data_IF_281892429892
#
_entry.id   IF_281892429892
#
_cell.length_a   1.000
_cell.length_b   1.000
_cell.length_c   1.000
_cell.angle_alpha   90.00
_cell.angle_beta   90.00
_cell.angle_gamma   90.00
#
_symmetry.space_group_name_H-M   'P 1'
#
loop_
_entity.id
_entity.type
_entity.pdbx_description
1 polymer ?
#
# COMPACT_ATOMS: atom_id res chain seq x y z
N UNK A 1 28.04 39.91 -15.38
CA UNK A 1 28.74 39.90 -16.47
C UNK A 1 27.71 40.12 -17.31
N UNK A 2 28.31 41.20 -18.43
CA UNK A 2 26.83 41.23 -19.46
C UNK A 2 26.74 40.78 -20.63
N UNK A 3 25.54 40.14 -20.71
CA UNK A 3 25.23 39.10 -21.70
C UNK A 3 24.83 39.55 -23.05
N UNK A 4 25.65 39.65 -24.45
CA UNK A 4 25.04 40.28 -25.21
C UNK A 4 23.38 39.74 -25.79
N UNK A 5 22.26 41.05 -25.93
CA UNK A 5 20.65 40.39 -25.90
C UNK A 5 20.55 39.13 -26.76
N UNK A 6 21.63 38.86 -27.91
CA UNK A 6 21.42 37.53 -28.54
C UNK A 6 21.79 35.82 -28.13
N UNK A 7 22.90 35.86 -26.68
CA UNK A 7 23.22 35.02 -26.17
C UNK A 7 22.45 34.79 -24.82
N UNK A 8 20.97 36.00 -24.36
CA UNK A 8 20.61 35.55 -23.58
C UNK A 8 19.08 34.81 -23.96
N UNK A 9 18.66 35.59 -25.37
CA UNK A 9 17.50 34.45 -25.89
C UNK A 9 17.82 33.05 -26.16
N UNK A 10 18.95 32.53 -26.48
CA UNK A 10 19.40 31.55 -26.07
C UNK A 10 19.07 30.70 -25.56
N UNK A 11 19.21 30.67 -23.92
CA UNK A 11 19.34 30.47 -23.21
C UNK A 11 17.90 30.52 -22.54
N UNK A 12 16.71 30.73 -22.99
CA UNK A 12 15.47 30.94 -22.62
C UNK A 12 14.53 29.48 -22.87
N UNK A 13 13.87 29.08 -21.96
CA UNK A 13 13.17 27.91 -22.50
C UNK A 13 12.22 28.10 -24.01
N UNK A 14 11.77 27.10 -24.61
CA UNK A 14 11.30 27.20 -25.78
C UNK A 14 9.73 27.52 -25.58
N UNK A 15 9.24 27.34 -24.59
CA UNK A 15 7.82 27.95 -24.12
C UNK A 15 7.93 29.07 -23.11
N UNK A 16 8.83 30.71 -23.70
CA UNK A 16 9.16 31.71 -22.83
C UNK A 16 8.08 32.67 -24.33
N UNK A 17 7.25 33.10 -23.32
CA UNK A 17 6.09 34.16 -24.11
C UNK A 17 6.87 35.32 -23.90
N UNK A 18 6.89 36.79 -24.81
CA UNK A 18 7.27 37.88 -24.76
C UNK A 18 6.05 39.01 -24.60
N UNK A 19 5.75 39.58 -23.91
CA UNK A 19 4.56 40.83 -24.00
C UNK A 19 4.98 42.07 -24.54
N UNK A 20 4.62 42.92 -25.54
CA UNK A 20 4.94 44.44 -25.85
C UNK A 20 3.75 44.93 -25.17
N UNK A 21 4.24 46.24 -24.63
CA UNK A 21 3.09 46.96 -23.75
C UNK A 21 3.63 48.64 -24.92
N UNK A 22 2.60 49.39 -24.71
CA UNK A 22 2.74 50.50 -25.68
C UNK A 22 3.07 51.39 -24.69
N UNK A 23 3.14 52.80 -24.69
CA UNK A 23 3.49 53.87 -23.93
C UNK A 23 2.45 54.22 -22.94
N UNK A 24 2.54 53.72 -21.90
CA UNK A 24 1.12 54.52 -21.01
C UNK A 24 0.41 53.52 -20.83
N UNK A 25 1.01 51.91 -21.20
CA UNK A 25 -0.05 50.71 -20.49
C UNK A 25 0.84 49.95 -19.65
N UNK A 26 0.30 50.25 -18.59
CA UNK A 26 0.56 48.99 -17.49
C UNK A 26 0.08 47.49 -17.55
N UNK A 27 1.37 46.65 -17.05
CA UNK A 27 1.03 45.22 -17.19
C UNK A 27 0.11 45.10 -15.99
N UNK A 28 -0.88 44.56 -16.23
CA UNK A 28 -1.77 44.01 -15.19
C UNK A 28 -2.25 42.71 -15.05
N UNK A 29 -1.97 41.42 -14.29
CA UNK A 29 -2.14 40.27 -14.40
C UNK A 29 -4.15 40.25 -14.53
N UNK A 30 -4.42 39.11 -15.65
CA UNK A 30 -5.93 39.49 -16.47
C UNK A 30 -6.58 38.15 -15.44
N UNK A 31 -6.14 37.74 -14.19
CA UNK A 31 -6.65 36.60 -13.14
C UNK A 31 -5.66 36.79 -11.95
N UNK A 32 -5.90 37.00 -10.83
CA UNK A 32 -4.55 36.60 -9.64
C UNK A 32 -4.57 34.79 -9.92
N UNK A 33 -3.90 34.59 -11.26
CA UNK A 33 -3.40 33.17 -10.97
C UNK A 33 -1.67 33.38 -11.68
N UNK A 34 -1.09 33.19 -10.56
CA UNK A 34 0.15 33.34 -9.81
C UNK A 34 1.10 33.17 -11.38
N UNK A 35 1.67 33.78 -11.28
CA UNK A 35 2.79 33.50 -13.03
C UNK A 35 3.30 32.56 -12.88
N UNK A 36 3.58 32.08 -14.01
CA UNK A 36 3.84 30.70 -14.20
C UNK A 36 5.68 29.90 -13.89
N UNK A 37 6.10 30.69 -12.76
CA UNK A 37 7.71 30.24 -12.47
C UNK A 37 7.16 29.73 -11.23
N UNK A 38 5.88 30.08 -10.63
CA UNK A 38 5.68 29.07 -8.98
C UNK A 38 6.01 27.35 -8.85
N UNK A 39 5.72 27.29 -10.05
CA UNK A 39 5.97 25.38 -9.85
C UNK A 39 7.68 24.81 -9.89
N UNK A 40 8.24 25.56 -10.16
CA UNK A 40 10.32 25.50 -9.63
C UNK A 40 10.48 25.96 -8.26
N UNK A 41 9.46 26.28 -7.55
CA UNK A 41 10.10 26.77 -6.13
C UNK A 41 9.27 25.37 -5.22
N UNK A 42 9.12 24.61 -5.50
CA UNK A 42 8.44 23.65 -4.63
C UNK A 42 9.57 22.94 -4.38
N UNK A 43 10.85 22.63 -4.07
CA UNK A 43 11.85 21.80 -4.08
C UNK A 43 12.74 22.28 -3.33
N UNK A 44 12.98 23.38 -3.04
CA UNK A 44 13.83 24.21 -2.03
C UNK A 44 13.42 25.17 -1.63
N UNK A 45 12.44 25.49 -0.26
CA UNK A 45 12.65 26.18 1.10
C UNK A 45 11.34 26.33 2.37
N UNK A 46 11.71 25.49 3.00
CA UNK A 46 10.92 25.11 4.30
C UNK A 46 10.55 26.89 4.76
N UNK A 47 9.72 27.61 3.93
CA UNK A 47 9.49 29.10 4.35
C UNK A 47 8.20 28.93 5.31
N UNK A 48 8.73 29.50 6.32
CA UNK A 48 7.29 29.95 7.26
C UNK A 48 6.38 30.93 6.58
N UNK A 49 5.49 30.69 6.48
CA UNK A 49 4.75 31.75 6.24
C UNK A 49 4.57 32.73 6.96
N UNK A 50 4.89 33.74 6.21
CA UNK A 50 4.18 35.48 7.38
C UNK A 50 3.26 35.99 7.03
N UNK A 51 2.41 35.70 7.93
CA UNK A 51 1.31 36.04 8.52
C UNK A 51 1.07 37.16 9.20
N UNK A 52 1.65 38.60 8.62
CA UNK A 52 0.57 39.39 8.40
C UNK A 52 -0.69 40.03 8.05
N UNK A 53 -1.45 39.97 9.17
CA UNK A 53 -3.09 40.34 9.01
C UNK A 53 -3.81 39.50 8.75
N UNK A 54 -4.25 38.49 9.72
CA UNK A 54 -5.17 37.72 10.00
C UNK A 54 -5.48 37.48 11.57
N UNK A 55 -5.71 38.65 11.90
CA UNK A 55 -6.37 39.03 13.28
C UNK A 55 -7.92 38.13 12.96
N UNK A 56 -7.76 36.83 13.68
CA UNK A 56 -9.18 36.05 13.20
C UNK A 56 -9.55 35.13 12.50
N UNK A 57 -8.51 34.35 11.61
CA UNK A 57 -8.58 32.82 11.31
C UNK A 57 -8.21 32.09 12.08
N UNK A 58 -9.35 31.43 12.81
CA UNK A 58 -9.00 30.22 13.37
C UNK A 58 -8.02 28.72 12.67
N UNK A 59 -7.03 28.44 13.44
CA UNK A 59 -6.08 27.74 12.67
C UNK A 59 -6.59 26.92 12.04
N UNK A 60 -6.37 26.20 10.94
CA UNK A 60 -7.09 25.39 9.97
C UNK A 60 -7.19 23.82 10.67
N UNK A 61 -6.92 23.23 11.59
CA UNK A 61 -6.80 21.97 12.32
C UNK A 61 -8.26 22.76 13.70
N UNK A 62 -8.81 23.54 14.11
CA UNK A 62 -9.56 23.98 15.00
C UNK A 62 -11.22 23.24 14.06
N UNK A 63 -11.23 24.06 12.86
CA UNK A 63 -12.79 23.44 11.85
C UNK A 63 -12.33 21.98 11.95
N UNK A 64 -11.49 21.32 11.93
CA UNK A 64 -11.50 20.13 11.84
C UNK A 64 -11.85 18.99 12.94
N UNK A 65 -11.29 19.59 14.00
CA UNK A 65 -11.26 19.16 15.69
C UNK A 65 -13.20 19.60 15.99
N UNK A 66 -13.67 20.57 15.59
CA UNK A 66 -15.04 20.74 15.85
C UNK A 66 -16.09 19.84 14.92
N UNK A 67 -15.22 19.31 13.64
CA UNK A 67 -16.38 18.46 12.85
C UNK A 67 -15.94 16.91 13.30
N UNK A 68 -14.72 16.81 13.81
CA UNK A 68 -14.72 15.25 14.26
C UNK A 68 -14.98 15.34 15.70
N UNK A 69 -15.63 16.63 16.51
CA UNK A 69 -16.40 16.17 18.00
C UNK A 69 -17.82 16.34 17.61
N UNK A 70 -18.30 16.63 16.41
CA UNK A 70 -19.41 16.47 16.08
C UNK A 70 -19.77 15.01 15.04
N UNK A 71 -18.91 14.73 14.64
CA UNK A 71 -18.73 13.32 13.92
C UNK A 71 -17.56 12.81 13.73
N UNK A 72 -17.69 11.59 14.18
CA UNK A 72 -16.36 10.33 14.56
C UNK A 72 -16.07 10.54 12.99
N UNK A 73 -17.14 9.53 12.63
CA UNK A 73 -17.18 9.18 11.08
C UNK A 73 -16.17 10.06 9.91
N UNK A 74 -16.58 11.18 10.37
CA UNK A 74 -16.16 12.42 9.28
C UNK A 74 -14.42 11.87 9.35
N UNK A 75 -13.84 11.63 9.87
CA UNK A 75 -11.82 10.76 9.72
C UNK A 75 -11.66 9.82 8.40
N UNK A 76 -12.54 9.42 8.30
CA UNK A 76 -12.84 8.32 6.45
C UNK A 76 -12.41 9.54 5.63
N UNK A 77 -13.61 10.29 5.79
CA UNK A 77 -13.19 11.40 4.59
C UNK A 77 -12.26 12.44 4.52
N UNK A 78 -11.61 12.40 5.77
CA UNK A 78 -10.20 13.46 5.24
C UNK A 78 -9.10 13.23 5.21
N UNK A 79 -8.47 14.08 3.98
CA UNK A 79 -7.50 14.04 3.48
C UNK A 79 -6.35 13.73 4.19
N UNK A 80 -5.27 13.33 3.81
CA UNK A 80 -4.14 12.92 4.62
C UNK A 80 -3.90 14.35 5.70
N UNK A 81 -3.25 15.31 4.35
CA UNK A 81 -2.84 16.74 5.15
C UNK A 81 -4.08 17.11 5.60
N UNK A 82 -5.43 16.74 6.14
CA UNK A 82 -6.32 17.49 7.09
C UNK A 82 -5.52 16.59 8.35
N UNK A 83 -5.75 15.71 8.11
CA UNK A 83 -5.07 14.47 9.37
C UNK A 83 -3.56 14.61 10.06
N UNK A 84 -2.54 15.03 9.37
CA UNK A 84 -2.18 15.56 9.82
C UNK A 84 -1.32 17.02 10.39
N UNK A 85 -2.58 17.87 9.89
CA UNK A 85 -2.97 18.95 10.39
C UNK A 85 -3.68 19.29 11.94
N UNK A 86 -4.29 17.76 12.07
CA UNK A 86 -4.80 17.58 13.41
C UNK A 86 -3.60 17.07 14.63
N UNK A 87 -2.66 15.94 13.68
CA UNK A 87 -1.51 15.82 14.50
C UNK A 87 -0.55 16.75 14.62
N UNK A 88 0.12 17.64 13.73
CA UNK A 88 0.86 18.92 14.14
C UNK A 88 0.05 19.84 15.30
N UNK A 89 -1.01 19.81 15.83
CA UNK A 89 -1.55 20.70 16.18
C UNK A 89 -0.95 20.43 17.45
N UNK A 90 -1.41 21.71 18.77
CA UNK A 90 -0.85 21.30 20.03
C UNK A 90 -1.76 20.94 20.81
N UNK A 91 -1.46 20.12 21.70
CA UNK A 91 -2.28 18.76 22.08
C UNK A 91 -3.57 19.32 23.02
N UNK A 92 -2.88 20.39 23.95
CA UNK A 92 -3.45 20.82 24.67
C UNK A 92 -4.68 22.01 24.53
N UNK A 93 -4.07 22.54 23.12
CA UNK A 93 -5.36 23.54 22.54
C UNK A 93 -6.21 22.54 21.57
N UNK A 94 -6.19 21.20 21.15
CA UNK A 94 -6.89 19.96 20.93
C UNK A 94 -7.48 19.46 21.60
N UNK A 95 -6.74 19.03 22.93
CA UNK A 95 -8.07 18.53 24.24
C UNK A 95 -9.04 19.74 24.32
N UNK A 96 -8.78 20.88 24.42
CA UNK A 96 -9.21 22.15 24.97
C UNK A 96 -10.88 21.75 23.69
N UNK A 97 -10.41 21.86 22.71
CA UNK A 97 -11.37 22.24 21.14
C UNK A 97 -12.33 21.11 21.22
N UNK A 98 -11.60 19.86 21.37
CA UNK A 98 -12.62 18.14 21.56
C UNK A 98 -13.65 18.32 22.84
N UNK A 99 -13.07 19.16 23.89
CA UNK A 99 -13.25 18.61 25.33
C UNK A 99 -12.97 17.52 25.77
N UNK A 100 -11.58 17.25 25.90
CA UNK A 100 -10.88 15.85 26.24
C UNK A 100 -9.94 16.36 27.20
N UNK A 101 -9.38 15.63 27.97
CA UNK A 101 -8.35 15.62 29.03
C UNK A 101 -7.09 15.39 27.82
N UNK A 102 -6.08 15.86 28.08
CA UNK A 102 -4.86 16.31 27.30
C UNK A 102 -4.54 14.42 27.33
N UNK A 103 -4.22 13.93 28.49
CA UNK A 103 -3.72 12.51 27.51
C UNK A 103 -4.36 11.78 26.59
N UNK A 104 -5.94 12.01 26.93
CA UNK A 104 -7.19 11.42 25.97
C UNK A 104 -6.69 12.11 24.34
N UNK A 105 -5.86 13.46 24.15
CA UNK A 105 -5.91 14.01 23.03
C UNK A 105 -4.33 13.62 22.23
N UNK A 106 -3.85 13.40 23.36
CA UNK A 106 -2.11 12.36 23.19
C UNK A 106 -2.45 11.27 22.26
N UNK A 107 -2.95 10.39 22.86
CA UNK A 107 -3.97 8.84 22.28
C UNK A 107 -4.71 9.05 21.07
N UNK A 108 -5.66 9.76 21.01
CA UNK A 108 -6.05 10.51 19.80
C UNK A 108 -4.86 10.51 18.58
N UNK A 109 -4.37 11.86 19.02
CA UNK A 109 -2.65 12.31 18.01
C UNK A 109 -2.01 10.95 17.55
N UNK A 110 -1.58 10.28 18.69
CA UNK A 110 -0.96 9.12 18.37
C UNK A 110 -1.58 7.73 17.50
N UNK A 111 -2.98 7.89 17.60
CA UNK A 111 -3.52 7.11 16.81
C UNK A 111 -4.09 7.57 15.45
N UNK A 112 -4.10 8.85 15.29
CA UNK A 112 -3.99 9.66 13.73
C UNK A 112 -2.59 9.68 12.93
N UNK A 113 -1.41 9.41 13.89
CA UNK A 113 -0.40 9.59 13.06
C UNK A 113 0.17 7.81 12.99
N UNK A 114 -0.37 7.14 13.80
CA UNK A 114 -0.62 5.86 13.38
C UNK A 114 -1.21 5.19 12.03
N UNK A 115 -2.67 6.13 12.11
CA UNK A 115 -3.24 5.75 10.45
C UNK A 115 -2.61 6.37 9.43
N UNK A 116 -1.74 7.43 9.73
CA UNK A 116 -1.26 8.11 8.49
C UNK A 116 0.35 7.52 7.66
N UNK A 117 0.75 6.75 8.44
CA UNK A 117 1.82 5.80 8.66
C UNK A 117 1.01 4.57 7.93
N UNK A 118 0.29 3.77 8.00
CA UNK A 118 -0.56 2.92 7.48
C UNK A 118 -1.17 3.44 6.01
N UNK A 119 -1.72 4.66 5.70
CA UNK A 119 -1.92 4.92 4.25
C UNK A 119 -0.23 4.99 3.52
N UNK A 120 0.94 5.63 4.08
CA UNK A 120 1.62 5.61 3.06
C UNK A 120 2.33 4.23 2.82
N UNK A 121 2.08 3.15 4.14
CA UNK A 121 2.68 1.87 3.76
C UNK A 121 1.99 1.26 2.42
N UNK A 122 0.72 1.68 2.70
CA UNK A 122 -0.47 1.35 1.37
C UNK A 122 -0.06 1.62 0.18
N UNK A 123 0.52 3.16 0.10
CA UNK A 123 0.56 3.74 -1.10
C UNK A 123 2.29 3.04 -1.79
N UNK A 124 3.12 3.02 -0.71
CA UNK A 124 4.17 2.35 -1.28
C UNK A 124 4.14 0.92 -2.00
N UNK A 125 3.35 0.19 -0.86
CA UNK A 125 3.58 -0.83 -1.39
C UNK A 125 2.87 -1.28 -2.75
N UNK A 126 1.27 -0.52 -3.08
CA UNK A 126 0.46 -0.81 -4.32
C UNK A 126 1.74 0.16 -5.59
N UNK A 127 2.63 0.85 -4.98
CA UNK A 127 3.58 1.49 -6.01
C UNK A 127 4.47 -0.02 -6.60
N UNK A 128 5.10 -0.14 -5.55
CA UNK A 128 5.61 -1.23 -6.13
C UNK A 128 5.22 -2.30 -6.52
N UNK A 129 3.78 -2.69 -5.82
CA UNK A 129 3.11 -4.29 -7.20
C UNK A 129 2.75 -3.78 -8.43
N UNK A 130 2.11 -2.47 -8.65
CA UNK A 130 2.61 -1.57 -9.80
C UNK A 130 3.74 -1.98 -10.93
N UNK A 131 4.41 -1.32 -10.43
CA UNK A 131 6.33 -1.61 -10.92
C UNK A 131 6.33 -3.08 -11.45
N UNK A 132 6.22 -3.92 -10.23
CA UNK A 132 6.27 -5.62 -10.72
C UNK A 132 5.41 -5.93 -12.35
N UNK A 133 3.82 -5.52 -11.89
CA UNK A 133 2.92 -5.66 -13.33
C UNK A 133 3.69 -5.42 -14.40
N UNK A 134 4.14 -3.78 -14.42
CA UNK A 134 4.56 -3.50 -15.16
C UNK A 134 6.06 -4.55 -15.89
N UNK A 135 6.82 -4.68 -14.80
CA UNK A 135 7.69 -5.20 -15.04
C UNK A 135 7.62 -6.47 -16.34
N UNK A 136 6.65 -7.56 -15.73
CA UNK A 136 6.40 -8.43 -15.85
C UNK A 136 5.23 -8.49 -17.54
N UNK A 137 4.35 -7.58 -17.46
CA UNK A 137 4.08 -7.52 -18.98
C UNK A 137 5.21 -6.83 -19.96
N UNK A 138 6.72 -6.10 -19.66
CA UNK A 138 7.26 -5.79 -20.46
C UNK A 138 7.98 -7.15 -20.69
N UNK A 139 8.63 -8.27 -20.18
CA UNK A 139 9.10 -9.52 -19.89
C UNK A 139 8.17 -10.38 -20.85
N UNK A 140 6.71 -10.47 -20.94
CA UNK A 140 5.95 -11.02 -22.01
C UNK A 140 6.24 -10.43 -23.46
N UNK A 141 5.70 -9.10 -23.66
CA UNK A 141 6.11 -8.54 -24.76
C UNK A 141 7.55 -8.68 -25.41
N UNK A 142 8.60 -9.07 -24.46
CA UNK A 142 10.01 -8.99 -24.90
C UNK A 142 10.48 -10.76 -25.62
N UNK A 143 9.21 -11.34 -24.71
CA UNK A 143 9.22 -13.21 -25.14
C UNK A 143 7.94 -13.29 -26.68
N UNK A 144 7.25 -12.43 -26.48
CA UNK A 144 5.91 -12.09 -27.92
C UNK A 144 6.65 -11.49 -29.41
N UNK A 145 7.36 -10.41 -29.16
CA UNK A 145 8.43 -9.52 -29.87
C UNK A 145 9.75 -10.95 -31.02
N UNK A 146 9.82 -12.02 -29.65
CA UNK A 146 10.74 -13.00 -30.48
C UNK A 146 10.38 -14.16 -31.52
N UNK A 147 9.00 -14.51 -31.37
CA UNK A 147 8.63 -14.84 -32.03
C UNK A 147 7.99 -14.76 -33.47
N UNK A 148 7.83 -13.79 -33.51
CA UNK A 148 8.05 -13.19 -35.34
C UNK A 148 8.67 -12.98 -36.30
N UNK A 149 9.20 -14.45 -36.46
CA UNK A 149 10.08 -14.12 -37.99
C UNK A 149 9.85 -15.81 -38.26
N UNK A 150 8.74 -16.40 -39.13
CA UNK A 150 8.41 -17.95 -39.45
C UNK A 150 6.99 -17.88 -39.85
N UNK A 151 6.28 -18.29 -40.91
CA UNK A 151 5.14 -18.47 -41.17
C UNK A 151 4.55 -19.74 -40.73
N UNK A 152 3.59 -19.51 -40.81
CA UNK A 152 1.95 -20.54 -41.01
C UNK A 152 1.51 -21.51 -40.07
N UNK A 153 0.33 -20.84 -39.72
CA UNK A 153 -0.94 -20.99 -39.56
C UNK A 153 -1.88 -22.20 -38.40
N UNK A 154 -2.80 -21.92 -38.21
CA UNK A 154 -3.30 -22.91 -37.14
C UNK A 154 -3.93 -21.94 -35.82
N UNK A 155 -5.08 -21.02 -35.73
CA UNK A 155 -6.26 -21.62 -34.76
C UNK A 155 -6.27 -21.45 -32.67
N UNK A 156 -5.97 -20.42 -32.29
CA UNK A 156 -6.98 -21.01 -31.05
C UNK A 156 -6.41 -22.12 -29.39
N UNK A 157 -6.72 -21.01 -28.27
CA UNK A 157 -6.81 -19.63 -27.59
C UNK A 157 -5.66 -19.11 -27.07
N UNK A 158 -5.76 -18.03 -26.50
CA UNK A 158 -4.75 -17.68 -25.06
C UNK A 158 -5.38 -18.27 -23.74
N UNK A 159 -4.49 -19.17 -23.76
CA UNK A 159 -4.21 -19.62 -22.22
C UNK A 159 -2.44 -20.28 -21.52
N UNK A 160 -2.06 -19.42 -20.47
CA UNK A 160 -1.36 -19.55 -19.65
C UNK A 160 -1.01 -20.95 -20.86
N UNK A 161 0.59 -20.83 -21.25
CA UNK A 161 1.69 -21.59 -21.14
C UNK A 161 1.86 -23.32 -20.29
N UNK A 162 0.92 -24.03 -20.42
CA UNK A 162 0.90 -25.38 -19.27
C UNK A 162 1.17 -26.29 -20.45
N UNK A 163 2.90 -26.70 -20.28
CA UNK A 163 3.42 -27.87 -20.47
C UNK A 163 2.38 -29.23 -20.74
N UNK A 164 2.12 -29.24 -22.08
CA UNK A 164 0.56 -29.76 -21.99
C UNK A 164 0.69 -31.46 -21.81
N UNK A 165 2.20 -32.16 -21.26
CA UNK A 165 2.69 -33.31 -21.27
C UNK A 165 2.35 -33.49 -19.88
N UNK A 166 2.67 -32.13 -19.02
CA UNK A 166 3.31 -32.51 -17.75
C UNK A 166 1.79 -32.05 -16.39
N UNK A 167 1.07 -30.85 -17.45
CA UNK A 167 -0.01 -30.01 -16.75
C UNK A 167 0.27 -29.18 -15.54
N UNK A 168 1.88 -28.83 -15.88
CA UNK A 168 2.85 -27.82 -15.22
C UNK A 168 2.26 -26.49 -15.90
N UNK A 169 2.28 -25.23 -15.12
CA UNK A 169 3.23 -23.82 -16.09
C UNK A 169 4.37 -24.14 -15.84
N UNK A 170 5.21 -23.88 -16.97
CA UNK A 170 6.41 -23.58 -17.69
C UNK A 170 7.54 -23.03 -17.00
N UNK A 171 7.18 -22.34 -15.67
CA UNK A 171 7.38 -21.62 -14.59
C UNK A 171 7.63 -22.72 -13.39
N UNK A 172 6.59 -23.06 -12.91
CA UNK A 172 6.54 -24.51 -12.12
C UNK A 172 8.21 -25.43 -11.95
N UNK A 173 7.98 -25.89 -14.00
CA UNK A 173 9.14 -26.88 -14.10
C UNK A 173 10.51 -26.33 -14.22
N UNK A 174 10.53 -24.87 -14.61
CA UNK A 174 11.79 -24.43 -14.62
C UNK A 174 12.66 -24.00 -12.93
N UNK A 175 11.37 -24.22 -12.20
CA UNK A 175 11.79 -24.00 -10.49
C UNK A 175 12.28 -24.95 -10.21
N UNK A 176 11.49 -25.85 -10.51
CA UNK A 176 11.68 -27.21 -10.36
C UNK A 176 13.04 -28.27 -10.79
N UNK A 177 13.15 -27.46 -11.82
CA UNK A 177 14.53 -28.22 -12.75
C UNK A 177 15.65 -27.56 -12.19
N UNK A 178 15.56 -26.53 -11.55
CA UNK A 178 16.04 -25.44 -10.88
C UNK A 178 17.31 -26.10 -9.89
N UNK A 179 18.41 -25.30 -9.46
CA UNK A 179 19.84 -26.23 -8.75
C UNK A 179 19.61 -25.43 -7.40
N UNK A 180 18.66 -24.93 -7.22
CA UNK A 180 18.33 -24.06 -5.60
C UNK A 180 17.27 -24.87 -4.92
N UNK A 181 16.84 -25.32 -3.56
CA UNK A 181 16.03 -25.43 -2.88
C UNK A 181 14.34 -25.29 -3.48
N UNK A 182 14.07 -26.24 -4.68
CA UNK A 182 12.71 -25.42 -5.34
C UNK A 182 11.55 -25.32 -4.50
N UNK A 183 11.28 -26.28 -3.43
CA UNK A 183 10.26 -26.39 -2.56
C UNK A 183 9.87 -25.48 -2.21
N UNK A 184 11.50 -24.44 -1.08
CA UNK A 184 10.95 -22.66 -0.76
C UNK A 184 10.49 -22.12 -1.58
N UNK A 185 10.64 -21.85 -3.09
CA UNK A 185 10.56 -20.94 -3.93
C UNK A 185 8.97 -21.38 -4.81
N UNK A 186 8.47 -22.47 -4.37
CA UNK A 186 7.46 -22.94 -5.00
C UNK A 186 5.99 -21.90 -4.14
N UNK A 187 5.35 -22.00 -4.77
CA UNK A 187 3.54 -21.55 -4.05
C UNK A 187 3.11 -22.67 -3.26
N UNK A 188 2.08 -22.13 -2.16
CA UNK A 188 1.43 -23.29 -1.34
C UNK A 188 0.58 -24.18 -2.61
N UNK A 189 0.05 -23.48 -3.28
CA UNK A 189 -1.00 -24.19 -4.62
C UNK A 189 0.32 -24.68 -5.52
N UNK A 190 0.86 -24.36 -6.00
CA UNK A 190 2.14 -25.51 -6.98
C UNK A 190 2.46 -26.70 -5.92
N UNK A 191 2.67 -26.42 -4.46
CA UNK A 191 3.31 -27.20 -3.81
C UNK A 191 2.21 -28.59 -3.64
N UNK A 192 1.10 -28.34 -3.90
CA UNK A 192 -0.32 -29.07 -3.45
C UNK A 192 -0.34 -29.58 -5.10
N UNK A 193 -0.22 -29.27 -6.06
CA UNK A 193 -0.16 -29.52 -7.35
C UNK A 193 0.98 -31.09 -7.68
N UNK A 194 1.92 -29.90 -7.14
CA UNK A 194 3.48 -31.50 -6.90
C UNK A 194 2.87 -32.65 -6.17
N UNK A 195 2.63 -32.20 -5.51
CA UNK A 195 2.18 -33.94 -4.87
C UNK A 195 1.13 -34.52 -5.00
N UNK A 196 0.10 -33.74 -5.83
CA UNK A 196 -1.03 -34.33 -5.76
C UNK A 196 -0.94 -35.52 -7.59
N UNK A 197 0.72 -35.22 -8.33
CA UNK A 197 0.67 -35.76 -9.51
C UNK A 197 1.47 -37.28 -9.05
N UNK A 198 2.17 -37.18 -8.19
CA UNK A 198 2.84 -38.34 -7.60
C UNK A 198 3.88 -38.78 -8.29
N UNK A 199 5.04 -39.84 -7.70
CA UNK A 199 6.84 -39.91 -7.44
C UNK A 199 6.55 -40.37 -9.08
N UNK A 200 5.94 -41.22 -10.01
CA UNK A 200 6.05 -41.98 -10.88
C UNK A 200 5.96 -40.79 -12.38
N UNK A 201 4.89 -39.89 -12.41
CA UNK A 201 4.74 -38.76 -13.06
C UNK A 201 5.46 -37.97 -12.94
N UNK A 202 6.31 -37.31 -11.68
CA UNK A 202 7.21 -36.51 -11.26
C UNK A 202 8.36 -37.23 -12.11
N UNK A 203 8.90 -38.05 -11.94
CA UNK A 203 10.10 -38.63 -12.57
C UNK A 203 10.38 -38.36 -13.95
N UNK A 204 8.97 -39.00 -14.51
CA UNK A 204 8.94 -38.80 -16.10
C UNK A 204 8.98 -37.18 -16.23
N UNK A 205 8.82 -36.39 -15.89
CA UNK A 205 8.52 -34.92 -15.72
C UNK A 205 9.50 -34.08 -15.80
N UNK A 206 10.25 -34.66 -14.60
CA UNK A 206 11.47 -33.87 -14.34
C UNK A 206 12.89 -34.34 -15.05
N UNK A 207 12.56 -35.97 -15.42
CA UNK A 207 13.76 -36.77 -16.24
C UNK A 207 15.04 -37.07 -15.28
N UNK A 208 14.78 -37.10 -14.45
CA UNK A 208 15.25 -37.30 -12.85
C UNK A 208 15.30 -39.11 -12.98
N UNK A 209 16.24 -39.32 -12.13
CA UNK A 209 16.21 -40.69 -11.32
C UNK A 209 15.74 -40.98 -10.00
N UNK A 210 14.72 -42.52 -9.91
CA UNK A 210 13.81 -42.28 -8.37
C UNK A 210 14.37 -41.77 -7.05
N UNK A 211 15.57 -41.97 -7.18
CA UNK A 211 16.31 -41.43 -5.76
C UNK A 211 16.27 -39.81 -5.67
N UNK A 212 17.27 -39.06 -6.66
CA UNK A 212 16.62 -37.98 -6.71
C UNK A 212 15.21 -37.22 -6.56
N UNK A 213 14.51 -37.44 -7.64
CA UNK A 213 13.02 -37.28 -7.71
C UNK A 213 12.10 -37.52 -6.16
N UNK A 214 12.47 -38.76 -5.58
CA UNK A 214 11.67 -38.83 -3.84
C UNK A 214 12.22 -37.67 -3.29
N UNK A 215 13.91 -36.97 -2.81
CA UNK A 215 14.58 -36.53 -1.85
C UNK A 215 13.77 -35.59 -2.65
N UNK A 216 13.37 -34.50 -3.28
CA UNK A 216 12.56 -33.47 -3.71
C UNK A 216 11.27 -33.97 -3.56
N UNK A 217 10.46 -34.86 -3.41
CA UNK A 217 9.20 -34.71 -3.13
C UNK A 217 9.33 -34.62 -1.53
N UNK A 218 10.37 -35.64 -1.06
CA UNK A 218 9.86 -35.49 0.49
C UNK A 218 10.51 -33.98 1.31
N UNK A 219 10.82 -33.13 0.22
CA UNK A 219 11.75 -32.25 0.76
C UNK A 219 10.10 -30.82 0.67
N UNK A 220 9.60 -31.39 -1.06
CA UNK A 220 8.71 -29.92 -0.95
C UNK A 220 7.17 -30.69 0.03
N UNK A 221 7.13 -32.11 0.58
CA UNK A 221 5.89 -32.92 1.48
C UNK A 221 6.28 -31.64 2.83
N UNK A 222 7.93 -32.01 2.99
CA UNK A 222 8.01 -31.21 4.30
C UNK A 222 7.64 -29.91 4.73
N UNK A 223 8.45 -29.32 3.35
CA UNK A 223 8.13 -27.89 3.32
C UNK A 223 6.77 -27.51 3.23
N UNK A 224 5.60 -27.95 2.25
CA UNK A 224 4.12 -28.00 2.91
C UNK A 224 3.35 -28.32 4.36
N UNK A 225 3.67 -29.16 4.92
CA UNK A 225 3.58 -29.55 6.21
C UNK A 225 3.58 -28.27 7.17
N UNK A 226 4.99 -27.54 6.78
CA UNK A 226 5.40 -26.49 7.58
C UNK A 226 4.36 -25.33 7.62
N UNK A 227 4.09 -25.00 6.07
CA UNK A 227 3.33 -23.94 5.56
C UNK A 227 1.70 -24.32 6.36
N UNK A 228 1.31 -25.32 6.05
CA UNK A 228 0.04 -25.79 6.39
C UNK A 228 -0.04 -25.75 7.75
N UNK A 229 0.90 -26.30 8.73
CA UNK A 229 0.80 -26.03 10.33
C UNK A 229 0.91 -24.69 10.73
N UNK A 230 1.80 -23.45 9.80
CA UNK A 230 1.85 -22.27 10.54
C UNK A 230 0.76 -21.58 9.81
N UNK A 231 -0.25 -21.99 9.02
CA UNK A 231 -1.56 -20.90 8.71
C UNK A 231 -2.52 -21.73 9.87
N UNK A 232 -2.15 -23.00 10.28
CA UNK A 232 -3.33 -23.64 11.15
C UNK A 232 -3.07 -22.78 12.72
N UNK A 233 -1.85 -22.53 13.20
CA UNK A 233 -1.66 -21.57 13.88
C UNK A 233 -2.24 -20.25 14.22
N UNK A 234 -1.78 -19.39 13.07
CA UNK A 234 -2.14 -17.94 12.74
C UNK A 234 -3.82 -18.18 12.70
N UNK A 235 -4.51 -18.74 12.10
CA UNK A 235 -6.20 -18.95 12.33
C UNK A 235 -6.41 -19.48 13.70
N UNK A 236 -5.53 -20.34 14.48
CA UNK A 236 -6.10 -20.34 15.64
C UNK A 236 -6.22 -19.51 16.66
N UNK A 237 -5.00 -18.32 16.37
CA UNK A 237 -4.80 -17.11 17.08
C UNK A 237 -6.11 -16.17 16.69
N UNK A 238 -6.45 -15.96 15.22
CA UNK A 238 -7.21 -15.12 14.79
C UNK A 238 -8.52 -15.53 15.43
N UNK A 239 -9.30 -16.50 15.46
CA UNK A 239 -10.23 -16.85 16.12
C UNK A 239 -10.31 -16.42 17.49
N UNK A 240 -9.07 -17.15 18.29
CA UNK A 240 -9.43 -16.86 19.84
C UNK A 240 -9.19 -15.22 20.06
N UNK A 241 -8.80 -14.08 19.18
CA UNK A 241 -8.61 -12.77 19.80
C UNK A 241 -10.47 -12.25 19.15
N UNK A 242 -10.99 -13.41 18.06
CA UNK A 242 -12.61 -12.89 17.95
C UNK A 242 -13.23 -13.12 19.35
N UNK A 243 -13.19 -14.19 20.20
CA UNK A 243 -13.88 -14.87 21.26
C UNK A 243 -13.69 -14.03 22.17
N UNK A 244 -12.51 -13.65 22.76
CA UNK A 244 -11.99 -12.47 23.45
C UNK A 244 -12.67 -11.18 23.06
N UNK A 245 -13.71 -11.44 22.50
CA UNK A 245 -14.08 -10.11 22.43
C UNK A 245 -15.53 -10.30 23.03
N UNK A 246 -15.95 -11.58 23.37
CA UNK A 246 -17.26 -11.90 23.69
C UNK A 246 -17.81 -12.28 25.24
N UNK A 247 -17.42 -11.56 26.09
CA UNK A 247 -17.73 -11.52 27.32
C UNK A 247 -19.16 -11.91 27.84
N UNK A 248 -19.32 -13.06 28.20
CA UNK A 248 -20.54 -13.56 29.05
C UNK A 248 -21.02 -12.65 29.84
N UNK A 249 -21.96 -11.52 29.88
CA UNK A 249 -22.29 -11.08 31.20
C UNK A 249 -23.48 -11.66 31.83
N UNK A 250 -22.91 -12.70 32.90
CA UNK A 250 -23.49 -13.07 33.80
C UNK A 250 -24.02 -12.26 35.02
N UNK A 251 -25.14 -11.79 34.60
CA UNK A 251 -26.10 -10.99 35.73
C UNK A 251 -25.99 -11.74 37.10
N UNK A 252 -25.71 -10.39 38.46
CA UNK A 252 -25.81 -10.67 39.82
C UNK A 252 -27.29 -10.39 39.53
N UNK A 253 -27.86 -11.97 40.75
CA UNK A 253 -29.45 -12.14 40.96
C UNK A 253 -29.04 -12.10 41.88
N UNK A 254 -30.03 -11.60 43.23
CA UNK A 254 -30.12 -11.28 44.41
C UNK A 254 -30.33 -12.94 44.98
N UNK A 255 -29.50 -13.18 46.33
CA UNK A 255 -30.10 -14.43 46.82
C UNK A 255 -30.37 -13.42 48.34
N UNK A 256 -31.83 -13.23 48.67
CA UNK A 256 -32.68 -13.11 50.16
C UNK A 256 -31.27 -13.09 51.41
N UNK A 257 -32.12 -12.40 52.07
CA UNK A 257 -32.49 -12.08 53.57
C UNK A 257 -33.39 -12.88 53.83
N UNK A 258 -33.21 -13.70 54.78
CA UNK A 258 -33.65 -14.10 55.81
C UNK A 258 -32.92 -14.87 57.25
N UNK A 259 -32.90 -14.26 58.39
CA UNK A 259 -32.78 -14.48 59.42
C UNK A 259 -33.99 -14.49 60.13
N UNK A 260 -34.66 -15.31 61.24
CA UNK A 260 -35.36 -15.28 62.17
C UNK A 260 -34.69 -15.53 64.05
N UNK A 261 -34.41 -14.94 64.85
CA UNK A 261 -33.72 -15.26 65.91
C UNK A 261 -33.62 -14.23 67.44
N UNK A 262 -35.10 -14.20 67.65
CA UNK A 262 -35.28 -13.45 69.01
C UNK A 262 -36.61 -13.00 69.23
N UNK A 263 -37.07 -14.07 70.12
CA UNK A 263 -38.01 -13.82 71.25
C UNK A 263 -38.20 -15.46 71.77
#
# INVERSE_FOLDING_TARGET
>A
TIVEDQGYFLCLPSNTKFMLLHNNETWAPSRKIDGGTAWMARESMLLEADTVDASSAAAPWVNLAQQLKQDLTSIILMSEADLQSLVDAPCSQLASALGFQDKKAEELQETLQRTLDRKEEERQSKALLQLYVKAVEKEDRLQEGQSHQGPVDVDVPDGVEVDSVSGFMSRTLMVLKGKTSPETRLSTEDLQMVMSKGPEVMRQVLGWDSERTAALLQACKAELSTRLQQIQAMQSISNTRLDGSRQPNATNTEEAAETPGSS
#
